data_IF_573465367000
#
_entry.id   IF_573465367000
#
_cell.length_a   1.000
_cell.length_b   1.000
_cell.length_c   1.000
_cell.angle_alpha   90.00
_cell.angle_beta   90.00
_cell.angle_gamma   90.00
#
_symmetry.space_group_name_H-M   'P 1'
#
loop_
_entity.id
_entity.type
_entity.pdbx_description
1 polymer ?
#
# COMPACT_ATOMS: atom_id res chain seq x y z
N UNK A 1 -8.54 -9.49 -22.11
CA UNK A 1 -9.42 -9.81 -21.47
C UNK A 1 -8.89 -9.71 -20.09
N UNK A 2 -9.68 -9.21 -18.71
CA UNK A 2 -9.35 -9.09 -17.58
C UNK A 2 -10.12 -10.14 -16.93
N UNK A 3 -9.72 -11.16 -16.37
CA UNK A 3 -10.53 -12.18 -15.29
C UNK A 3 -10.16 -11.39 -13.63
N UNK A 4 -11.28 -10.54 -12.79
CA UNK A 4 -11.66 -10.06 -11.95
C UNK A 4 -12.46 -11.51 -10.64
N UNK A 5 -11.69 -11.38 -9.63
CA UNK A 5 -12.00 -11.90 -8.83
C UNK A 5 -12.61 -10.96 -7.73
N UNK A 6 -12.47 -11.17 -6.58
CA UNK A 6 -13.49 -11.01 -5.62
C UNK A 6 -12.80 -11.61 -4.41
N UNK A 7 -11.70 -10.76 -3.34
CA UNK A 7 -11.23 -11.91 -2.04
C UNK A 7 -11.27 -11.17 -1.05
N UNK A 8 -11.79 -12.35 -0.18
CA UNK A 8 -11.72 -11.65 1.39
C UNK A 8 -10.40 -12.43 1.70
N UNK A 9 -9.79 -11.66 2.67
CA UNK A 9 -8.11 -11.78 3.26
C UNK A 9 -8.29 -11.77 5.09
N UNK A 10 -7.75 -12.28 5.37
CA UNK A 10 -7.54 -12.27 6.68
C UNK A 10 -7.12 -10.94 7.23
N UNK A 11 -7.29 -10.76 8.59
CA UNK A 11 -6.17 -9.00 9.07
C UNK A 11 -4.64 -9.24 8.70
N UNK A 12 -3.73 -8.37 8.87
CA UNK A 12 -2.49 -8.88 8.62
C UNK A 12 -1.91 -7.44 8.51
N UNK A 13 0.00 -7.41 8.48
CA UNK A 13 0.34 -6.09 9.43
C UNK A 13 1.03 -5.86 8.03
N UNK A 14 1.47 -4.18 8.12
CA UNK A 14 2.28 -3.82 7.16
C UNK A 14 2.76 -2.96 7.25
N UNK A 15 4.52 -2.47 6.72
CA UNK A 15 5.26 -1.62 7.50
C UNK A 15 6.00 -1.13 5.96
N UNK A 16 5.76 0.89 6.25
CA UNK A 16 6.10 1.28 4.88
C UNK A 16 6.17 2.81 5.24
N UNK A 17 5.85 3.40 4.24
CA UNK A 17 5.93 5.08 4.38
C UNK A 17 4.69 5.48 3.85
N UNK A 18 4.18 6.35 4.39
CA UNK A 18 2.74 7.15 4.33
C UNK A 18 2.49 8.27 4.19
N UNK A 19 1.42 8.62 2.81
CA UNK A 19 1.30 10.03 2.22
C UNK A 19 -0.14 10.08 2.81
N UNK A 20 -0.74 12.02 3.13
CA UNK A 20 -1.71 12.24 2.99
C UNK A 20 -2.63 11.99 1.48
N UNK A 21 -3.58 11.92 0.98
CA UNK A 21 -4.15 12.26 -0.25
C UNK A 21 -5.36 13.10 0.20
N UNK A 22 -5.28 14.44 -0.62
CA UNK A 22 -6.23 15.26 -0.40
C UNK A 22 -7.18 14.88 -1.38
N UNK A 23 -8.36 14.39 -1.35
CA UNK A 23 -9.84 13.50 -2.47
C UNK A 23 -10.10 14.59 -3.73
N UNK A 24 -9.02 15.35 -3.91
CA UNK A 24 -9.23 15.93 -5.60
C UNK A 24 -7.52 15.71 -6.20
N UNK A 25 -6.84 15.72 -6.03
CA UNK A 25 -5.61 15.41 -6.30
C UNK A 25 -5.24 13.65 -6.46
N UNK A 26 -5.33 13.74 -7.81
CA UNK A 26 -5.22 12.49 -8.63
C UNK A 26 -3.50 12.80 -8.56
N UNK A 27 -2.85 13.33 -8.70
CA UNK A 27 -1.61 13.91 -9.40
C UNK A 27 -0.69 13.09 -8.02
N UNK A 28 -1.12 13.03 -6.81
CA UNK A 28 -0.40 13.08 -5.54
C UNK A 28 0.08 11.39 -4.91
N UNK A 29 -1.05 10.42 -5.77
CA UNK A 29 -0.04 9.34 -5.69
C UNK A 29 1.09 8.46 -6.67
N UNK A 30 1.10 9.51 -8.07
CA UNK A 30 1.86 9.11 -8.86
C UNK A 30 3.30 10.10 -8.51
N UNK A 31 3.53 11.18 -7.53
CA UNK A 31 4.36 11.55 -7.22
C UNK A 31 4.80 11.26 -5.75
N UNK A 32 4.15 10.45 -5.08
CA UNK A 32 4.40 9.62 -3.70
C UNK A 32 5.17 8.81 -4.25
N UNK A 33 4.92 7.95 -5.57
CA UNK A 33 5.53 6.44 -6.01
C UNK A 33 6.70 7.43 -6.63
N UNK A 34 6.41 8.30 -7.28
CA UNK A 34 8.22 8.60 -7.85
C UNK A 34 9.36 9.46 -6.93
N UNK A 35 8.76 9.68 -5.45
CA UNK A 35 9.52 10.10 -4.07
C UNK A 35 10.32 9.06 -3.74
N UNK A 36 9.15 8.23 -3.24
CA UNK A 36 9.58 6.93 -2.51
C UNK A 36 10.48 6.17 -3.50
N UNK A 37 10.66 6.18 -5.07
CA UNK A 37 11.47 5.60 -5.76
C UNK A 37 13.08 6.41 -5.68
N UNK A 38 12.82 7.64 -5.51
CA UNK A 38 14.06 8.82 -6.11
C UNK A 38 14.56 8.94 -4.33
N UNK A 39 13.92 8.65 -3.57
CA UNK A 39 14.57 8.52 -2.12
C UNK A 39 15.05 7.48 -1.77
N UNK A 40 15.10 6.36 -2.44
CA UNK A 40 15.85 5.02 -2.33
C UNK A 40 14.45 3.89 -0.99
N UNK A 41 13.38 4.69 -0.87
CA UNK A 41 12.38 4.09 -0.14
C UNK A 41 12.03 2.69 0.15
N UNK A 42 11.21 2.76 -1.35
CA UNK A 42 10.95 1.06 -1.76
C UNK A 42 11.94 -0.04 -1.49
N UNK A 43 13.44 0.11 -1.82
CA UNK A 43 14.28 -0.61 -1.62
C UNK A 43 14.32 -1.02 -0.02
N UNK A 44 14.52 -0.23 1.00
CA UNK A 44 14.32 -0.13 2.30
C UNK A 44 13.21 -0.68 3.06
N UNK A 45 12.01 -0.51 2.37
CA UNK A 45 10.77 -1.24 2.92
C UNK A 45 10.91 -2.52 2.24
N UNK A 46 11.38 -3.07 0.97
CA UNK A 46 11.29 -4.01 0.97
C UNK A 46 11.89 -5.35 1.57
N UNK A 47 13.14 -4.98 2.28
CA UNK A 47 13.86 -5.77 3.00
C UNK A 47 13.15 -6.62 4.41
N UNK A 48 11.85 -5.32 4.99
CA UNK A 48 11.08 -5.74 5.70
C UNK A 48 10.15 -7.50 5.24
N UNK A 49 10.01 -7.30 3.93
CA UNK A 49 9.09 -8.27 2.94
C UNK A 49 8.98 -9.90 3.63
N UNK A 50 8.59 -10.63 4.50
CA UNK A 50 9.13 -12.23 4.53
C UNK A 50 8.69 -12.51 3.17
N UNK A 51 8.00 -12.59 2.38
CA UNK A 51 7.32 -12.91 1.11
C UNK A 51 6.96 -15.12 1.26
N UNK A 52 6.63 -14.99 2.24
CA UNK A 52 6.13 -16.25 3.09
C UNK A 52 5.24 -16.98 2.29
N UNK A 53 4.54 -18.27 2.41
CA UNK A 53 3.88 -18.81 1.83
C UNK A 53 2.17 -18.52 2.56
N UNK A 54 2.19 -18.24 3.50
CA UNK A 54 1.26 -17.53 4.23
C UNK A 54 0.96 -16.49 4.48
N UNK A 55 1.78 -15.41 3.69
CA UNK A 55 1.29 -14.30 3.25
C UNK A 55 -0.05 -14.08 2.14
N UNK A 56 -0.45 -12.95 3.08
CA UNK A 56 -2.21 -12.93 2.63
C UNK A 56 -1.91 -12.16 1.34
N UNK A 57 -1.23 -10.93 0.67
CA UNK A 57 -1.59 -10.58 -0.26
C UNK A 57 -0.12 -11.29 -1.48
N UNK A 58 0.86 -11.93 -0.99
CA UNK A 58 2.06 -12.46 -1.99
C UNK A 58 2.52 -11.65 -2.74
N UNK A 59 2.59 -10.01 -2.52
CA UNK A 59 3.21 -9.23 -3.03
C UNK A 59 4.44 -8.27 -2.63
N UNK A 60 4.91 -8.37 -3.40
CA UNK A 60 6.43 -7.94 -3.14
C UNK A 60 6.47 -6.17 -2.17
N UNK A 61 5.63 -5.43 -3.01
CA UNK A 61 5.27 -4.06 -2.01
C UNK A 61 3.46 -3.96 -2.38
N UNK A 62 3.21 -2.99 -1.85
CA UNK A 62 1.74 -2.83 -1.96
C UNK A 62 1.21 -1.21 -2.36
N UNK A 63 0.46 -0.56 -2.75
CA UNK A 63 -0.53 0.51 -2.44
C UNK A 63 -1.78 0.20 -1.75
N UNK A 64 -2.01 0.83 -0.94
CA UNK A 64 -2.35 0.84 0.21
C UNK A 64 -3.70 2.12 0.71
N UNK A 65 -4.89 2.39 -0.15
CA UNK A 65 -5.63 3.27 -0.24
C UNK A 65 -6.09 3.31 1.36
N UNK A 66 -6.15 3.73 3.24
CA UNK A 66 -6.62 3.44 3.92
C UNK A 66 -8.01 4.54 3.75
N UNK A 67 -9.38 4.13 3.37
CA UNK A 67 -10.24 5.26 3.01
C UNK A 67 -10.98 4.85 4.22
N UNK A 68 -11.65 5.97 4.59
CA UNK A 68 -12.92 6.13 5.22
C UNK A 68 -14.56 5.23 4.98
N UNK A 69 -15.27 4.63 6.21
CA UNK A 69 -16.47 3.75 5.51
C UNK A 69 -17.21 4.33 5.01
N UNK A 70 -17.40 5.86 5.00
CA UNK A 70 -17.91 6.80 3.88
C UNK A 70 -17.61 6.96 2.76
N UNK A 71 -17.92 6.61 1.45
CA UNK A 71 -17.58 6.56 0.43
C UNK A 71 -17.38 8.14 -0.52
N UNK A 72 -18.06 9.62 0.42
CA UNK A 72 -18.04 11.12 0.36
C UNK A 72 -16.89 11.48 0.60
N UNK A 73 -16.30 10.76 1.56
CA UNK A 73 -14.42 11.22 2.34
C UNK A 73 -13.94 10.64 1.05
N UNK A 74 -13.33 11.31 0.30
CA UNK A 74 -12.46 11.27 -0.46
C UNK A 74 -10.77 11.07 -0.11
N UNK A 75 -10.46 12.00 0.96
CA UNK A 75 -9.18 11.94 1.59
C UNK A 75 -8.89 10.63 2.61
N UNK A 76 -7.94 10.38 2.59
CA UNK A 76 -7.12 9.33 2.59
C UNK A 76 -5.64 9.34 3.00
N UNK A 77 -5.29 8.22 3.70
CA UNK A 77 -3.92 8.45 4.09
C UNK A 77 -3.60 6.74 2.48
N UNK A 78 -2.68 6.99 2.37
CA UNK A 78 -1.89 5.87 0.93
C UNK A 78 -0.46 6.05 1.82
N UNK A 79 -0.57 4.49 1.41
CA UNK A 79 0.67 3.74 1.74
C UNK A 79 1.22 2.79 0.68
N UNK A 80 2.72 3.44 0.66
CA UNK A 80 3.64 2.19 -0.04
C UNK A 80 4.13 1.08 1.45
N UNK A 81 3.61 -0.12 0.99
CA UNK A 81 4.44 -0.78 2.27
C UNK A 81 4.16 -2.48 1.44
N UNK A 82 5.12 -3.13 2.53
CA UNK A 82 5.30 -4.46 2.63
C UNK A 82 4.33 -5.37 3.60
N UNK A 83 4.06 -6.32 3.32
CA UNK A 83 3.49 -7.68 4.16
C UNK A 83 4.95 -8.04 5.51
N UNK A 84 4.16 -8.04 6.77
CA UNK A 84 5.35 -8.27 7.39
C UNK A 84 5.18 -8.79 8.78
N UNK A 85 5.67 -9.57 9.82
CA UNK A 85 5.39 -9.92 11.06
C UNK A 85 6.10 -8.91 11.65
N UNK A 86 6.87 -7.79 11.37
CA UNK A 86 7.63 -7.08 12.54
C UNK A 86 7.10 -5.97 13.08
N UNK A 87 6.76 -5.92 14.14
CA UNK A 87 5.90 -5.12 15.34
C UNK A 87 7.12 -4.10 16.01
#
# INVERSE_FOLDING_TARGET
MVSIRIERKEAFNVIGAKTWIPGTDNNAFGEFWKRCHQEGDIEKIKKFNTMKESSQTKSAILGLSCTEKDPSVRSFYFYIAVETDEI
#
